data_IF_853172494196
#
_entry.id   IF_853172494196
#
_cell.length_a   1.000
_cell.length_b   1.000
_cell.length_c   1.000
_cell.angle_alpha   90.00
_cell.angle_beta   90.00
_cell.angle_gamma   90.00
#
_symmetry.space_group_name_H-M   'P 1'
#
loop_
_entity.id
_entity.type
_entity.pdbx_description
1 polymer ?
#
# COMPACT_ATOMS: atom_id res chain seq x y z
N UNK A 1 -20.39 -41.63 -41.55
CA UNK A 1 -18.99 -41.30 -41.09
C UNK A 1 -18.43 -39.83 -41.41
N UNK A 2 -18.09 -39.31 -42.57
CA UNK A 2 -17.55 -38.39 -43.12
C UNK A 2 -17.76 -37.33 -42.30
N UNK A 3 -19.29 -36.95 -42.22
CA UNK A 3 -19.89 -35.46 -41.45
C UNK A 3 -19.36 -35.82 -40.01
N UNK A 4 -19.64 -37.09 -39.43
CA UNK A 4 -19.21 -37.05 -37.79
C UNK A 4 -17.80 -37.06 -37.60
N UNK A 5 -16.87 -37.45 -38.42
CA UNK A 5 -15.19 -37.07 -38.20
C UNK A 5 -15.46 -35.57 -38.20
N UNK A 6 -16.03 -34.94 -39.13
CA UNK A 6 -15.67 -33.33 -39.43
C UNK A 6 -16.33 -32.75 -38.19
N UNK A 7 -17.59 -33.31 -37.61
CA UNK A 7 -18.21 -32.68 -36.38
C UNK A 7 -17.31 -32.40 -35.17
N UNK A 8 -17.06 -33.62 -35.16
CA UNK A 8 -15.48 -33.60 -34.08
C UNK A 8 -14.80 -33.13 -33.98
N UNK A 9 -14.13 -33.33 -35.32
CA UNK A 9 -12.63 -32.42 -35.00
C UNK A 9 -13.14 -30.56 -35.25
N UNK A 10 -14.27 -30.39 -35.79
CA UNK A 10 -14.40 -28.61 -35.36
C UNK A 10 -14.82 -28.57 -33.79
N UNK A 11 -15.58 -29.57 -32.98
CA UNK A 11 -16.10 -29.65 -31.64
C UNK A 11 -14.73 -29.09 -31.07
N UNK A 12 -13.57 -30.53 -31.13
CA UNK A 12 -12.11 -30.34 -30.57
C UNK A 12 -11.32 -28.98 -30.32
N UNK A 13 -11.95 -28.08 -32.35
CA UNK A 13 -10.73 -27.16 -32.17
C UNK A 13 -11.76 -25.96 -31.26
N UNK A 14 -13.01 -26.50 -31.36
CA UNK A 14 -13.57 -24.85 -30.42
C UNK A 14 -13.40 -25.06 -29.10
N UNK A 15 -13.30 -26.16 -28.82
CA UNK A 15 -12.85 -26.18 -26.92
C UNK A 15 -11.47 -26.19 -26.58
N UNK A 16 -10.12 -26.35 -27.79
CA UNK A 16 -9.28 -25.62 -27.64
C UNK A 16 -9.38 -24.65 -27.62
N UNK A 17 -9.75 -23.90 -28.61
CA UNK A 17 -9.80 -22.22 -28.70
C UNK A 17 -10.28 -21.61 -27.38
N UNK A 18 -11.63 -22.17 -27.04
CA UNK A 18 -12.30 -21.83 -25.46
C UNK A 18 -11.64 -21.61 -24.65
N UNK A 19 -10.50 -22.91 -24.02
CA UNK A 19 -9.44 -23.08 -23.21
C UNK A 19 -8.67 -22.15 -23.32
N UNK A 20 -7.66 -21.99 -24.60
CA UNK A 20 -6.70 -21.40 -24.79
C UNK A 20 -6.95 -19.61 -24.34
N UNK A 21 -8.04 -19.18 -25.03
CA UNK A 21 -8.93 -17.93 -24.67
C UNK A 21 -9.21 -17.62 -23.10
N UNK A 22 -9.31 -18.57 -22.32
CA UNK A 22 -9.62 -18.59 -20.84
C UNK A 22 -8.25 -18.86 -20.17
N UNK A 23 -7.44 -19.52 -20.72
CA UNK A 23 -6.29 -19.20 -19.94
C UNK A 23 -5.33 -17.94 -19.70
N UNK A 24 -5.61 -17.30 -21.09
CA UNK A 24 -5.49 -15.80 -21.28
C UNK A 24 -5.51 -14.64 -20.70
N UNK A 25 -7.52 -14.84 -20.27
CA UNK A 25 -7.80 -14.22 -19.19
C UNK A 25 -7.26 -14.87 -17.95
N UNK A 26 -6.84 -15.63 -17.05
CA UNK A 26 -6.35 -15.96 -16.48
C UNK A 26 -4.91 -15.49 -16.10
N UNK A 27 -4.15 -15.38 -16.96
CA UNK A 27 -2.98 -14.79 -17.08
C UNK A 27 -2.82 -13.60 -17.06
N UNK A 28 -3.99 -12.60 -17.29
CA UNK A 28 -3.87 -10.91 -16.65
C UNK A 28 -3.94 -11.10 -15.07
N UNK A 29 -3.70 -11.85 -14.21
CA UNK A 29 -3.51 -11.80 -12.91
C UNK A 29 -2.18 -10.64 -12.71
N UNK A 30 -2.40 -9.70 -12.51
CA UNK A 30 -1.49 -8.61 -12.31
C UNK A 30 -0.67 -8.84 -11.56
N UNK A 31 0.72 -8.81 -11.34
CA UNK A 31 1.89 -8.79 -10.31
C UNK A 31 0.97 -8.35 -9.34
N UNK A 32 1.81 -8.74 -8.06
CA UNK A 32 0.80 -8.42 -6.42
C UNK A 32 2.16 -6.98 -6.52
N UNK A 33 1.37 -6.16 -5.77
CA UNK A 33 2.46 -4.55 -5.87
C UNK A 33 3.24 -4.91 -5.12
N UNK A 34 4.83 -3.99 -5.42
CA UNK A 34 6.04 -4.16 -4.78
C UNK A 34 6.17 -3.34 -3.78
N UNK A 35 5.40 -4.15 -2.73
CA UNK A 35 5.39 -3.47 -0.85
C UNK A 35 6.92 -3.81 -0.01
N UNK A 36 7.37 -2.23 0.18
CA UNK A 36 8.37 -2.39 1.27
C UNK A 36 7.91 -1.96 2.68
N UNK A 37 8.13 -2.07 3.27
CA UNK A 37 7.43 -1.40 4.76
C UNK A 37 8.18 -2.12 6.09
N UNK A 38 8.23 -1.34 7.28
CA UNK A 38 9.21 -2.18 7.96
C UNK A 38 7.49 -1.71 9.19
N UNK A 39 7.39 -2.68 10.27
CA UNK A 39 6.54 -3.18 10.26
C UNK A 39 7.17 -3.58 12.38
N UNK A 40 6.53 -2.85 13.13
CA UNK A 40 7.02 -3.23 14.71
C UNK A 40 6.37 -4.20 14.99
N UNK A 41 7.36 -5.22 15.61
CA UNK A 41 6.73 -6.64 16.07
C UNK A 41 7.75 -6.75 17.50
N UNK A 42 6.28 -6.46 18.69
CA UNK A 42 6.71 -6.86 19.94
C UNK A 42 5.31 -7.79 20.49
N UNK A 43 5.65 -8.55 20.69
CA UNK A 43 4.48 -9.56 21.59
C UNK A 43 3.42 -9.31 22.58
N UNK A 44 2.34 -9.02 22.52
CA UNK A 44 1.65 -8.86 23.08
C UNK A 44 1.49 -7.95 24.52
N UNK A 45 2.44 -6.61 23.94
CA UNK A 45 2.49 -5.70 24.26
C UNK A 45 1.36 -5.04 24.87
N UNK A 46 0.39 -4.20 25.82
CA UNK A 46 -0.68 -3.99 25.92
C UNK A 46 -0.44 -2.40 25.24
N UNK A 47 0.43 -1.84 25.34
CA UNK A 47 1.42 -0.81 24.32
C UNK A 47 2.08 -0.57 23.13
N UNK A 48 1.66 -0.33 22.30
CA UNK A 48 2.58 -0.43 20.67
C UNK A 48 3.33 1.45 21.41
N UNK A 49 4.54 1.09 21.46
CA UNK A 49 5.59 2.46 21.46
C UNK A 49 5.74 2.95 20.41
N UNK A 50 5.13 3.11 19.34
CA UNK A 50 5.32 3.53 18.10
C UNK A 50 6.24 2.73 17.19
N UNK A 51 6.86 2.85 16.13
CA UNK A 51 7.70 2.67 14.75
C UNK A 51 8.60 3.99 14.72
N UNK A 52 9.44 4.11 14.15
CA UNK A 52 10.04 4.52 13.78
C UNK A 52 11.13 4.05 12.58
N UNK A 53 10.94 4.63 11.13
CA UNK A 53 12.00 3.95 9.87
C UNK A 53 12.67 5.14 8.80
N UNK A 54 13.65 4.97 8.38
CA UNK A 54 14.43 5.70 7.36
C UNK A 54 14.17 5.36 6.20
N UNK A 55 13.53 5.68 4.94
CA UNK A 55 12.94 5.41 3.84
C UNK A 55 13.44 6.39 2.81
N UNK A 56 14.51 5.63 2.04
CA UNK A 56 15.02 6.17 0.71
C UNK A 56 14.12 6.93 -0.21
N UNK A 57 13.79 7.88 -0.73
CA UNK A 57 12.68 8.16 -1.94
C UNK A 57 13.67 7.99 -3.60
N UNK A 58 12.78 6.65 -3.94
CA UNK A 58 13.54 6.12 -5.17
C UNK A 58 13.44 7.12 -6.41
N UNK A 59 13.51 6.95 -7.21
CA UNK A 59 13.14 7.83 -8.83
C UNK A 59 11.73 7.83 -9.08
N UNK A 60 11.21 8.76 -9.08
CA UNK A 60 9.81 8.25 -9.83
C UNK A 60 9.75 7.98 -10.97
N UNK A 61 10.71 7.99 -11.99
CA UNK A 61 10.74 7.54 -13.39
C UNK A 61 10.99 5.97 -13.32
N UNK A 62 11.96 5.33 -12.47
CA UNK A 62 11.57 3.98 -12.27
C UNK A 62 10.53 3.25 -12.42
N UNK A 63 10.34 2.46 -13.73
CA UNK A 63 8.91 1.87 -14.25
C UNK A 63 8.42 1.02 -13.19
N UNK A 64 7.29 1.29 -12.92
CA UNK A 64 6.65 0.30 -12.06
C UNK A 64 5.73 0.01 -13.43
N UNK A 65 5.73 -1.05 -13.30
CA UNK A 65 4.86 -1.95 -14.59
C UNK A 65 3.37 -1.03 -14.15
N UNK A 66 2.53 -1.83 -14.86
CA UNK A 66 1.22 -0.94 -15.06
C UNK A 66 0.03 -1.09 -13.57
N UNK A 67 0.25 -2.86 -12.90
CA UNK A 67 0.35 -3.10 -11.37
C UNK A 67 0.92 -2.70 -10.74
N UNK A 68 2.31 -2.68 -10.52
CA UNK A 68 3.08 -1.99 -9.49
C UNK A 68 3.18 -0.68 -8.75
N UNK A 69 2.03 -0.97 -8.17
CA UNK A 69 2.10 0.82 -6.93
C UNK A 69 3.50 0.17 -6.17
N UNK A 70 4.23 1.34 -6.48
CA UNK A 70 5.50 1.37 -5.41
C UNK A 70 5.15 1.95 -4.07
N UNK A 71 4.88 1.60 -3.06
CA UNK A 71 4.61 2.12 -1.60
C UNK A 71 5.72 1.37 -0.72
N UNK A 72 6.52 2.50 0.12
CA UNK A 72 7.28 2.64 1.17
C UNK A 72 6.60 3.09 2.61
N UNK A 73 6.77 2.47 3.92
CA UNK A 73 6.06 2.92 5.25
C UNK A 73 6.75 2.07 6.17
N UNK A 74 5.94 2.78 7.14
CA UNK A 74 5.94 2.18 8.63
C UNK A 74 5.20 2.29 9.28
N UNK A 75 4.11 1.21 9.68
CA UNK A 75 3.40 0.62 10.26
C UNK A 75 3.21 -0.11 11.64
N UNK A 76 2.12 0.90 12.28
CA UNK A 76 1.43 0.39 13.50
C UNK A 76 0.85 -0.62 13.65
N UNK A 77 0.65 -1.49 14.11
CA UNK A 77 -0.48 -2.83 13.99
C UNK A 77 -1.41 -2.51 15.34
N UNK A 78 -2.69 -1.84 14.93
CA UNK A 78 -3.61 -2.45 15.94
C UNK A 78 -4.45 -3.16 16.43
N UNK A 79 -4.44 -3.91 15.18
CA UNK A 79 -5.02 -5.42 15.81
C UNK A 79 -4.72 -6.11 14.86
N UNK A 80 -4.10 -7.35 15.01
CA UNK A 80 -3.76 -8.66 13.85
C UNK A 80 -4.80 -9.07 13.66
N UNK A 81 -6.41 -9.35 15.01
CA UNK A 81 -7.23 -10.21 15.30
C UNK A 81 -8.65 -9.56 13.55
N UNK A 82 -8.20 -8.27 14.05
CA UNK A 82 -9.39 -7.73 12.89
C UNK A 82 -8.21 -6.71 11.73
N UNK A 83 -7.48 -6.69 11.61
CA UNK A 83 -6.22 -6.21 10.50
C UNK A 83 -6.32 -4.60 10.63
N UNK A 84 -6.52 -3.82 11.96
CA UNK A 84 -6.84 -2.39 12.08
C UNK A 84 -5.14 -2.13 12.29
N UNK A 85 -4.54 -0.93 11.65
CA UNK A 85 -3.57 -0.40 11.46
C UNK A 85 -3.42 1.04 11.08
N UNK A 86 -2.49 1.93 11.27
CA UNK A 86 -1.75 2.84 10.92
C UNK A 86 -0.39 2.68 10.35
N UNK A 87 -0.48 3.24 8.97
CA UNK A 87 0.98 3.50 8.39
C UNK A 87 1.13 4.77 7.87
N UNK A 88 2.28 5.03 7.39
CA UNK A 88 2.99 6.67 7.34
C UNK A 88 3.96 6.08 6.11
N UNK A 89 3.76 6.51 5.11
CA UNK A 89 5.17 6.41 4.25
C UNK A 89 4.89 7.74 3.07
N UNK A 90 5.49 6.86 1.93
CA UNK A 90 5.48 7.49 0.49
C UNK A 90 4.54 6.56 -0.58
N UNK A 91 3.84 7.05 -1.49
CA UNK A 91 3.83 6.26 -2.59
C UNK A 91 3.99 7.04 -3.62
N UNK A 92 4.21 6.05 -4.66
CA UNK A 92 4.14 6.20 -6.60
C UNK A 92 2.38 6.14 -6.88
N UNK A 93 2.37 7.42 -7.13
CA UNK A 93 1.01 7.56 -7.44
C UNK A 93 0.60 8.49 -9.17
N UNK A 94 -0.37 7.26 -10.09
CA UNK A 94 -0.56 7.80 -11.02
C UNK A 94 -1.38 9.09 -11.40
N UNK A 95 -1.57 10.26 -10.74
CA UNK A 95 -2.81 10.84 -10.38
C UNK A 95 -2.86 12.34 -11.21
N UNK A 96 -3.12 11.74 -12.90
CA UNK A 96 -4.45 12.37 -13.27
C UNK A 96 -4.76 12.30 -14.70
N UNK A 97 -6.08 12.01 -15.44
CA UNK A 97 -6.32 11.46 -16.63
C UNK A 97 -5.79 12.63 -18.19
N UNK A 98 -5.26 11.72 -19.43
CA UNK A 98 -5.74 12.79 -20.11
C UNK A 98 -4.40 13.60 -20.47
N UNK A 99 -3.43 12.96 -20.62
CA UNK A 99 -2.34 13.56 -22.14
C UNK A 99 -1.06 13.34 -21.41
N UNK A 100 -0.18 13.20 -20.31
CA UNK A 100 1.15 12.55 -19.91
C UNK A 100 0.97 12.54 -18.14
N UNK A 101 0.78 10.53 -18.64
CA UNK A 101 0.86 10.31 -17.51
C UNK A 101 2.39 10.37 -16.59
N UNK A 102 2.67 11.38 -16.24
CA UNK A 102 3.81 11.67 -15.07
C UNK A 102 3.24 11.09 -13.65
N UNK A 103 4.33 9.86 -13.15
CA UNK A 103 4.03 9.80 -11.79
C UNK A 103 4.72 10.81 -11.08
N UNK A 104 3.82 10.95 -9.65
CA UNK A 104 3.98 11.58 -8.72
C UNK A 104 4.19 11.03 -7.63
N UNK A 105 5.32 11.90 -6.92
CA UNK A 105 5.63 10.87 -5.27
C UNK A 105 4.73 11.54 -4.26
N UNK A 106 3.80 10.74 -3.37
CA UNK A 106 3.19 11.66 -2.46
C UNK A 106 3.49 11.17 -1.22
N UNK A 107 3.79 11.44 0.27
CA UNK A 107 3.41 11.07 1.19
C UNK A 107 2.23 10.51 1.74
N UNK A 108 2.33 9.87 2.18
CA UNK A 108 0.81 9.64 2.89
C UNK A 108 0.25 8.69 4.30
N UNK A 109 -0.17 9.35 4.82
CA UNK A 109 -0.74 8.29 5.82
C UNK A 109 -2.19 7.21 5.71
N UNK A 110 -2.56 6.12 6.03
CA UNK A 110 -3.62 5.14 5.86
C UNK A 110 -3.69 4.20 7.37
N UNK A 111 -4.76 4.63 7.57
CA UNK A 111 -5.86 4.17 8.57
C UNK A 111 -6.77 3.02 8.31
N UNK A 112 -6.96 1.90 8.84
CA UNK A 112 -7.57 1.31 8.96
C UNK A 112 -8.03 0.48 9.98
N UNK A 113 -9.30 0.81 10.88
CA UNK A 113 -9.51 0.88 11.88
C UNK A 113 -10.98 0.37 11.71
N UNK A 114 -11.94 0.13 13.10
CA UNK A 114 -13.05 -0.08 13.18
C UNK A 114 -14.11 1.20 12.75
N UNK A 115 -13.75 1.63 12.15
CA UNK A 115 -14.48 3.58 11.30
C UNK A 115 -15.10 2.72 10.65
N UNK A 116 -14.53 2.34 9.87
CA UNK A 116 -15.18 1.61 8.33
C UNK A 116 -14.47 1.84 6.95
N UNK A 117 -14.67 2.04 6.22
CA UNK A 117 -13.15 2.09 4.96
C UNK A 117 -11.77 2.61 5.04
N UNK A 118 -10.65 2.14 4.72
CA UNK A 118 -9.54 2.85 4.78
C UNK A 118 -9.44 4.36 4.67
N UNK A 119 -9.28 4.88 5.18
CA UNK A 119 -8.83 6.83 5.23
C UNK A 119 -7.49 6.90 4.64
N UNK A 120 -7.30 7.47 3.71
CA UNK A 120 -6.01 8.20 3.46
C UNK A 120 -5.92 9.71 3.54
N UNK A 121 -4.42 10.23 4.26
CA UNK A 121 -4.08 11.66 3.92
C UNK A 121 -3.24 11.82 3.45
N UNK A 122 -2.67 13.19 2.33
CA UNK A 122 -1.47 13.40 1.86
C UNK A 122 -1.16 14.73 2.28
N UNK A 123 0.55 14.18 3.40
CA UNK A 123 0.75 15.56 4.06
C UNK A 123 1.63 16.39 2.70
N UNK A 124 1.21 17.88 2.52
CA UNK A 124 2.53 18.61 1.81
C UNK A 124 3.58 18.76 2.50
N UNK A 125 4.63 19.11 2.18
CA UNK A 125 5.19 19.04 0.67
C UNK A 125 5.11 17.75 0.25
N UNK A 126 5.48 17.52 -1.06
CA UNK A 126 5.79 16.37 -2.16
C UNK A 126 6.93 15.39 -1.50
N UNK A 127 7.18 14.03 -1.48
CA UNK A 127 8.82 13.58 -1.35
C UNK A 127 9.14 13.85 -2.69
N UNK A 128 10.60 14.30 -2.29
CA UNK A 128 11.91 14.79 -3.07
C UNK A 128 12.92 13.25 -3.77
N UNK A 129 12.68 12.80 -4.88
CA UNK A 129 13.93 12.23 -5.43
C UNK A 129 15.08 12.40 -4.12
N UNK A 130 15.56 10.73 -4.10
CA UNK A 130 17.09 11.16 -3.83
C UNK A 130 17.62 11.70 -2.52
N UNK A 131 16.36 11.41 -1.78
CA UNK A 131 16.33 12.23 0.00
C UNK A 131 15.63 10.96 0.44
N UNK A 132 16.39 10.51 1.65
CA UNK A 132 15.78 9.46 3.10
C UNK A 132 15.31 10.83 3.92
N UNK A 133 14.05 10.55 3.84
CA UNK A 133 13.26 10.50 4.97
C UNK A 133 13.48 9.33 6.26
N UNK A 134 13.30 10.40 7.76
CA UNK A 134 12.63 9.76 8.75
C UNK A 134 11.27 10.30 9.27
N UNK A 135 10.42 8.17 9.14
CA UNK A 135 9.67 8.57 9.19
C UNK A 135 8.82 8.03 10.94
N UNK A 136 7.89 8.36 11.69
CA UNK A 136 7.45 8.48 13.09
C UNK A 136 6.29 8.49 13.18
N UNK A 137 6.01 6.99 13.64
CA UNK A 137 4.10 7.35 14.17
C UNK A 137 4.18 7.17 15.77
N UNK A 138 4.18 8.03 16.32
CA UNK A 138 4.29 7.94 17.90
C UNK A 138 3.01 7.97 18.51
N UNK A 139 2.73 7.17 20.04
CA UNK A 139 1.37 7.25 20.76
C UNK A 139 1.48 8.71 21.40
N UNK A 140 0.47 9.80 20.89
CA UNK A 140 0.14 11.03 21.12
C UNK A 140 -1.22 10.81 23.03
N UNK A 141 -0.19 10.62 23.61
CA UNK A 141 -0.47 9.49 24.99
C UNK A 141 -1.98 10.53 25.98
N UNK A 142 -1.71 11.79 25.80
CA UNK A 142 -2.67 12.70 25.80
C UNK A 142 -3.88 12.47 25.45
N UNK A 143 -4.15 12.49 23.82
CA UNK A 143 -5.21 12.77 23.08
C UNK A 143 -5.80 11.22 22.61
N UNK A 144 -5.39 9.96 22.99
CA UNK A 144 -5.48 8.92 22.43
C UNK A 144 -5.22 8.96 20.68
N UNK A 145 -4.28 9.22 20.55
CA UNK A 145 -4.10 9.94 18.98
C UNK A 145 -2.82 9.56 18.90
N UNK A 146 -2.31 9.09 17.20
CA UNK A 146 -0.79 8.94 16.99
C UNK A 146 -0.41 10.13 16.20
N UNK A 147 0.28 10.46 16.89
CA UNK A 147 1.15 11.42 16.31
C UNK A 147 2.48 11.06 15.32
N UNK A 148 2.13 11.54 13.75
CA UNK A 148 2.50 11.07 12.45
C UNK A 148 3.51 12.27 12.14
N UNK A 149 5.07 12.23 12.06
CA UNK A 149 5.85 12.70 12.24
C UNK A 149 6.65 12.53 10.59
N UNK A 150 7.29 13.06 9.76
CA UNK A 150 8.45 13.13 8.59
C UNK A 150 9.22 14.17 8.92
N UNK A 151 10.20 13.71 8.67
CA UNK A 151 11.78 14.34 8.81
C UNK A 151 12.41 14.15 8.13
N UNK A 152 13.24 15.24 7.36
CA UNK A 152 14.29 15.21 6.61
C UNK A 152 15.74 16.00 7.59
N UNK A 153 16.46 14.49 7.50
CA UNK A 153 17.51 14.93 8.55
C UNK A 153 17.11 15.23 9.95
N UNK A 154 17.13 16.45 10.53
CA UNK A 154 16.63 17.04 12.09
C UNK A 154 15.55 18.09 11.42
N UNK A 155 14.76 18.15 10.52
CA UNK A 155 13.75 19.24 10.02
C UNK A 155 12.79 18.42 10.07
N UNK A 156 11.89 19.03 10.73
CA UNK A 156 10.25 18.35 10.54
C UNK A 156 9.83 19.18 9.57
N UNK A 157 9.32 18.18 8.93
CA UNK A 157 8.47 18.39 7.43
C UNK A 157 7.35 18.19 7.19
N UNK A 158 6.55 17.45 8.17
CA UNK A 158 5.39 17.14 8.42
C UNK A 158 4.73 16.69 9.91
N UNK A 159 4.04 17.40 10.41
CA UNK A 159 3.75 16.57 11.73
C UNK A 159 1.97 16.83 12.17
N UNK A 160 1.40 15.46 12.31
CA UNK A 160 -0.35 15.57 11.97
C UNK A 160 -0.71 14.63 13.37
N UNK A 161 -1.83 14.26 14.15
CA UNK A 161 -2.03 14.10 14.97
C UNK A 161 -3.64 12.71 14.51
N UNK A 162 -3.32 11.55 14.34
CA UNK A 162 -4.43 11.16 13.72
C UNK A 162 -5.21 9.80 14.50
N UNK A 163 -6.14 9.86 14.24
CA UNK A 163 -7.19 9.35 15.25
C UNK A 163 -7.41 7.73 15.21
N UNK A 164 -7.39 6.76 15.71
CA UNK A 164 -7.65 5.27 15.19
C UNK A 164 -8.55 4.93 16.45
N UNK A 165 -9.38 3.88 15.86
CA UNK A 165 -10.38 3.21 16.53
C UNK A 165 -10.06 1.65 16.45
N UNK A 166 -10.22 0.88 17.32
CA UNK A 166 -9.25 1.37 18.96
C UNK A 166 -8.32 2.24 18.88
N UNK A 167 -7.91 2.88 19.44
CA UNK A 167 -6.18 3.16 19.59
C UNK A 167 -5.48 2.62 20.89
N UNK A 168 -5.90 1.44 21.39
CA UNK A 168 -4.85 0.90 21.90
C UNK A 168 -5.10 -0.98 20.90
N UNK A 169 -4.21 -1.43 21.24
CA UNK A 169 -4.08 -2.57 20.69
C UNK A 169 -4.88 -3.54 21.84
N UNK A 170 -5.70 -4.35 20.54
CA UNK A 170 -6.80 -5.23 21.41
C UNK A 170 -6.77 -6.81 20.48
N UNK A 171 -5.84 -7.14 20.62
CA UNK A 171 -5.94 -8.63 20.80
C UNK A 171 -5.16 -9.54 21.73
N UNK A 172 -6.36 -9.38 22.47
CA UNK A 172 -6.44 -10.22 24.09
C UNK A 172 -7.15 -11.52 23.93
#
# INVERSE_FOLDING_TARGET
MKYAKLAITVMLGLILSITAFAALIKAQGGYPPYHAGYFFYNKSVTYAFGVSGKIYTINPEVPATPNDYFCQWVTVMISYKYGYWIQLGYLKSLVKPLSQSVPTMNFYIEIVDEQGPPRHIYPDPVPQEGITYTYKIIPAFSDNKWKCIIEKGAEIIYEGLEETNPFNCVDL
#
